data_IF_445259312082
#
_entry.id   IF_445259312082
#
_cell.length_a   1.000
_cell.length_b   1.000
_cell.length_c   1.000
_cell.angle_alpha   90.00
_cell.angle_beta   90.00
_cell.angle_gamma   90.00
#
_symmetry.space_group_name_H-M   'P 1'
#
loop_
_entity.id
_entity.type
_entity.pdbx_description
1 polymer ?
#
# COMPACT_ATOMS: atom_id res chain seq x y z
N UNK A 1 -8.04 27.25 -7.64
CA UNK A 1 -7.29 27.20 -6.25
C UNK A 1 -6.32 26.40 -7.51
N UNK A 2 -5.19 26.93 -7.34
CA UNK A 2 -4.10 26.06 -8.24
C UNK A 2 -3.28 25.13 -6.78
N UNK A 3 -3.00 23.96 -6.61
CA UNK A 3 -2.21 22.98 -5.89
C UNK A 3 -1.58 23.25 -6.20
N UNK A 4 -0.58 24.29 -6.40
CA UNK A 4 0.87 23.92 -6.71
C UNK A 4 1.79 23.56 -5.33
N UNK A 5 1.65 22.44 -5.18
CA UNK A 5 2.31 21.44 -3.88
C UNK A 5 3.65 20.98 -4.60
N UNK A 6 4.56 22.63 -4.70
CA UNK A 6 5.81 22.15 -5.39
C UNK A 6 6.56 21.17 -4.58
N UNK A 7 7.13 20.19 -5.36
CA UNK A 7 8.30 19.37 -4.89
C UNK A 7 9.35 19.79 -3.45
N UNK A 8 9.28 20.94 -3.44
CA UNK A 8 9.88 21.81 -2.81
C UNK A 8 9.47 22.32 -1.28
N UNK A 9 7.96 20.99 -1.42
CA UNK A 9 7.21 21.85 -0.09
C UNK A 9 6.43 20.28 0.53
N UNK A 10 6.90 19.55 -0.25
CA UNK A 10 6.71 18.28 0.07
C UNK A 10 7.76 17.95 0.89
N UNK A 11 7.10 16.58 2.13
CA UNK A 11 7.77 16.40 3.37
C UNK A 11 8.91 15.08 2.35
N UNK A 12 9.78 15.12 3.51
CA UNK A 12 10.83 14.24 2.65
C UNK A 12 11.92 13.31 3.82
N UNK A 13 11.79 12.16 3.50
CA UNK A 13 12.03 11.16 4.37
C UNK A 13 13.29 10.29 3.66
N UNK A 14 14.81 9.92 4.54
CA UNK A 14 15.29 9.72 4.09
C UNK A 14 15.52 8.16 4.25
N UNK A 15 15.39 7.53 3.29
CA UNK A 15 15.14 5.83 3.97
C UNK A 15 16.74 4.82 3.30
N UNK A 16 17.12 4.09 4.27
CA UNK A 16 18.47 3.47 3.89
C UNK A 16 17.62 2.19 3.22
N UNK A 17 17.84 1.67 1.98
CA UNK A 17 17.79 0.96 1.68
C UNK A 17 19.22 -0.49 2.01
N UNK A 18 18.70 -1.56 2.06
CA UNK A 18 19.70 -2.54 1.88
C UNK A 18 20.54 -3.00 0.51
N UNK A 19 21.87 -3.23 0.30
CA UNK A 19 22.56 -3.09 -0.99
C UNK A 19 21.60 -4.35 -2.20
N UNK A 20 21.88 -3.49 -3.21
CA UNK A 20 21.31 -3.71 -4.35
C UNK A 20 19.36 -3.55 -4.80
N UNK A 21 18.80 -2.87 -3.67
CA UNK A 21 17.52 -2.67 -3.49
C UNK A 21 16.94 -1.35 -4.20
N UNK A 22 18.64 -0.52 -4.01
CA UNK A 22 18.11 0.54 -4.73
C UNK A 22 18.18 0.30 -6.46
N UNK A 23 19.01 -0.42 -6.49
CA UNK A 23 18.90 -0.85 -8.47
C UNK A 23 17.96 -1.61 -8.92
N UNK A 24 17.31 -2.25 -7.67
CA UNK A 24 15.90 -2.81 -8.00
C UNK A 24 14.64 -2.25 -8.49
N UNK A 25 15.04 -1.09 -7.44
CA UNK A 25 13.94 -0.11 -7.58
C UNK A 25 14.02 0.89 -9.26
N UNK A 26 15.05 1.10 -9.21
CA UNK A 26 15.50 1.90 -10.23
C UNK A 26 15.35 1.45 -11.53
N UNK A 27 15.40 0.01 -11.99
CA UNK A 27 15.05 -0.90 -12.95
C UNK A 27 13.71 -1.23 -12.92
N UNK A 28 12.52 -1.26 -12.05
CA UNK A 28 11.30 -0.96 -12.00
C UNK A 28 10.80 0.22 -12.50
N UNK A 29 11.28 0.97 -11.93
CA UNK A 29 10.99 2.66 -12.03
C UNK A 29 10.99 3.47 -13.45
N UNK A 30 12.31 2.39 -14.27
CA UNK A 30 12.31 2.29 -15.41
C UNK A 30 11.42 1.96 -16.71
N UNK A 31 11.18 0.65 -16.40
CA UNK A 31 10.46 -0.23 -16.93
C UNK A 31 9.23 0.12 -16.87
N UNK A 32 8.52 0.97 -15.96
CA UNK A 32 7.23 1.57 -15.77
C UNK A 32 6.88 3.33 -16.34
N UNK A 33 8.27 3.55 -17.35
CA UNK A 33 8.31 4.49 -17.50
C UNK A 33 7.99 6.06 -16.55
N UNK A 34 8.42 5.44 -15.10
CA UNK A 34 8.30 6.50 -14.07
C UNK A 34 9.34 6.59 -13.22
N UNK A 35 9.44 8.18 -12.31
CA UNK A 35 10.43 8.35 -11.51
C UNK A 35 10.52 7.20 -10.21
N UNK A 36 11.63 6.91 -9.73
CA UNK A 36 12.19 6.20 -8.47
C UNK A 36 11.13 6.77 -7.14
N UNK A 37 10.66 8.12 -7.43
CA UNK A 37 9.76 8.91 -6.10
C UNK A 37 8.48 8.27 -6.33
N UNK A 38 8.20 8.36 -7.75
CA UNK A 38 6.40 8.42 -8.39
C UNK A 38 6.45 6.50 -8.08
N UNK A 39 7.23 5.65 -7.42
CA UNK A 39 7.00 4.39 -7.68
C UNK A 39 7.58 3.98 -6.34
N UNK A 40 7.81 4.60 -5.71
CA UNK A 40 7.96 4.55 -3.63
C UNK A 40 6.67 4.76 -2.94
N UNK A 41 6.31 6.44 -3.92
CA UNK A 41 5.16 6.99 -3.07
C UNK A 41 3.97 5.98 -3.52
N UNK A 42 3.53 5.28 -4.85
CA UNK A 42 2.63 4.36 -5.02
C UNK A 42 2.36 3.29 -4.59
N UNK A 43 4.00 2.58 -3.88
CA UNK A 43 4.37 1.35 -3.30
C UNK A 43 3.50 1.75 -1.93
N UNK A 44 4.21 2.86 -1.19
CA UNK A 44 3.83 3.43 0.43
C UNK A 44 1.96 3.19 0.15
N UNK A 45 2.00 4.07 -0.58
CA UNK A 45 0.19 4.32 -0.79
C UNK A 45 -0.20 2.76 -1.06
N UNK A 46 -0.13 1.90 -1.96
CA UNK A 46 -0.51 0.55 -2.23
C UNK A 46 -0.39 -0.12 -0.38
N UNK A 47 0.94 -0.76 -0.39
CA UNK A 47 0.58 -1.00 1.05
C UNK A 47 -0.24 -0.30 2.04
N UNK A 48 -0.63 1.13 2.67
CA UNK A 48 -1.19 1.64 3.67
C UNK A 48 -2.84 1.28 3.11
N UNK A 49 -3.71 1.48 1.79
CA UNK A 49 -4.51 1.22 1.21
C UNK A 49 -4.63 -0.21 1.22
N UNK A 50 -4.00 -1.24 0.97
CA UNK A 50 -4.56 -2.55 0.93
C UNK A 50 -4.57 -3.23 1.89
N UNK A 51 -3.79 -2.52 2.95
CA UNK A 51 -4.13 -3.30 4.50
C UNK A 51 -5.50 -3.11 5.12
N UNK A 52 -6.21 -1.27 4.39
CA UNK A 52 -7.22 -0.83 4.61
C UNK A 52 -8.24 -2.34 3.94
N UNK A 53 -8.33 -2.24 3.09
CA UNK A 53 -9.23 -2.93 2.12
C UNK A 53 -9.22 -4.42 2.58
N UNK A 54 -8.15 -5.45 2.55
CA UNK A 54 -8.21 -6.40 3.90
C UNK A 54 -8.41 -6.53 5.10
N UNK A 55 -8.54 -5.44 5.79
CA UNK A 55 -9.13 -5.64 7.25
C UNK A 55 -10.69 -5.55 7.23
N UNK A 56 -10.95 -4.12 6.27
CA UNK A 56 -12.52 -3.96 5.97
C UNK A 56 -13.31 -5.43 5.40
N UNK A 57 -12.34 -6.35 4.82
CA UNK A 57 -12.79 -7.29 4.13
C UNK A 57 -13.10 -8.92 5.36
N UNK A 58 -11.93 -8.63 6.18
CA UNK A 58 -12.15 -9.35 7.06
C UNK A 58 -13.40 -9.24 8.42
N UNK A 59 -13.00 -8.16 8.48
CA UNK A 59 -14.50 -7.64 9.27
C UNK A 59 -15.99 -7.79 8.50
N UNK A 60 -15.41 -7.50 7.54
CA UNK A 60 -17.68 -7.88 6.99
C UNK A 60 -17.32 -9.24 6.61
N UNK A 61 -16.37 -10.34 7.00
CA UNK A 61 -16.47 -11.66 6.64
C UNK A 61 -16.88 -11.71 7.86
N UNK A 62 -16.21 -11.32 9.14
CA UNK A 62 -16.52 -11.81 10.58
C UNK A 62 -17.76 -11.36 11.59
N UNK A 63 -18.50 -10.95 10.39
CA UNK A 63 -19.38 -9.94 10.64
C UNK A 63 -20.93 -10.66 9.83
N UNK A 64 -20.14 -11.13 9.00
CA UNK A 64 -21.16 -12.44 8.20
C UNK A 64 -21.13 -13.64 8.34
N UNK A 65 -20.06 -14.04 9.27
CA UNK A 65 -19.78 -15.56 10.16
C UNK A 65 -20.88 -15.68 11.50
N UNK A 66 -20.90 -14.39 11.76
CA UNK A 66 -21.43 -14.34 13.12
C UNK A 66 -22.97 -14.40 12.79
N UNK A 67 -23.88 -13.12 11.36
CA UNK A 67 -24.67 -13.35 11.57
C UNK A 67 -25.35 -14.62 10.52
N UNK A 68 -24.68 -15.60 9.89
CA UNK A 68 -25.00 -16.59 9.77
C UNK A 68 -25.47 -17.68 11.00
N UNK A 69 -24.89 -17.13 12.22
CA UNK A 69 -25.31 -18.00 13.35
C UNK A 69 -24.82 -19.52 13.11
N UNK A 70 -22.95 -20.12 13.24
CA UNK A 70 -22.60 -20.68 13.49
C UNK A 70 -23.87 -22.20 13.97
N UNK A 71 -24.50 -22.84 12.84
CA UNK A 71 -24.44 -24.25 13.27
C UNK A 71 -23.48 -25.30 13.32
N UNK A 72 -22.71 -25.13 14.27
CA UNK A 72 -21.48 -26.41 14.23
C UNK A 72 -22.43 -27.02 15.22
N UNK A 73 -23.40 -28.17 15.06
CA UNK A 73 -23.81 -29.02 14.92
C UNK A 73 -22.53 -30.23 15.06
N UNK A 74 -21.72 -30.24 16.20
CA UNK A 74 -20.34 -31.26 16.05
C UNK A 74 -21.62 -32.48 16.07
N UNK A 75 -21.48 -33.41 16.05
CA UNK A 75 -22.09 -34.67 16.11
C UNK A 75 -21.24 -35.99 16.29
#
# INVERSE_FOLDING_TARGET
>A
MSFEYGSREADKFVVRLPDGMRDQVAAAANADDRSMNSLIVTAIRNELDGRARVNALLDALAKAADAKGTPHAVA
#
